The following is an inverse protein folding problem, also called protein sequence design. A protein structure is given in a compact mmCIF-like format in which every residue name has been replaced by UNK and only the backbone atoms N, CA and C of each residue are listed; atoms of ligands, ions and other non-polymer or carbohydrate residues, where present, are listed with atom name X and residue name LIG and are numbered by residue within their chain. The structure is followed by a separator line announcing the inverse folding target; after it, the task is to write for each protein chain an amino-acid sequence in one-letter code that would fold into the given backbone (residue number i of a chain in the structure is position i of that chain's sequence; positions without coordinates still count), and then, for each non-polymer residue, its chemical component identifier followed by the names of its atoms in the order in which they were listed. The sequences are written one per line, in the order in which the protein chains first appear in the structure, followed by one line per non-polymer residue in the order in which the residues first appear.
data_IF_013891852497
#
_entry.id   IF_013891852497
#
_cell.length_a   1.000
_cell.length_b   1.000
_cell.length_c   1.000
_cell.angle_alpha   90.00
_cell.angle_beta   90.00
_cell.angle_gamma   90.00
#
_symmetry.space_group_name_H-M   'P 1'
#
loop_
_entity.id
_entity.type
_entity.pdbx_description
1 polymer ?
#
# COMPACT_ATOMS: atom_id res chain seq x y z
N UNK A 1 6.41 5.75 -16.22
CA UNK A 1 7.56 5.14 -15.14
C UNK A 1 8.40 5.82 -14.22
N UNK A 2 8.81 6.84 -14.64
CA UNK A 2 10.11 7.32 -13.94
C UNK A 2 9.73 8.01 -12.66
N UNK A 3 8.22 8.48 -12.82
CA UNK A 3 7.50 9.15 -11.76
C UNK A 3 7.09 7.74 -10.50
N UNK A 4 7.25 6.61 -10.84
CA UNK A 4 6.93 5.72 -10.04
C UNK A 4 7.57 5.19 -9.67
N UNK A 5 8.91 5.00 -10.01
CA UNK A 5 10.17 4.16 -10.16
C UNK A 5 10.22 5.07 -8.71
N UNK A 6 10.54 6.64 -8.89
CA UNK A 6 10.63 7.96 -7.78
C UNK A 6 9.98 7.61 -6.50
N UNK A 7 8.51 7.47 -6.83
CA UNK A 7 7.99 7.25 -5.74
C UNK A 7 8.02 5.78 -4.95
N UNK A 8 8.11 4.86 -5.59
CA UNK A 8 8.95 3.54 -4.56
C UNK A 8 10.23 3.55 -4.41
N UNK A 9 10.72 4.16 -4.56
CA UNK A 9 12.28 4.21 -4.28
C UNK A 9 12.80 5.34 -2.92
N UNK A 10 11.48 6.39 -3.35
CA UNK A 10 11.50 7.20 -1.74
C UNK A 10 10.86 6.78 -0.90
N UNK A 11 9.52 5.55 -1.10
CA UNK A 11 8.64 4.99 -0.04
C UNK A 11 9.29 3.78 0.65
N UNK A 12 9.89 4.20 1.11
CA UNK A 12 11.09 3.22 1.64
C UNK A 12 10.74 2.48 3.00
N UNK A 13 9.88 2.83 3.45
CA UNK A 13 8.59 2.63 4.58
C UNK A 13 7.20 2.67 4.36
N UNK A 14 6.66 2.56 5.18
CA UNK A 14 4.86 3.14 5.47
C UNK A 14 5.03 4.58 5.83
N UNK A 15 6.19 4.85 6.62
CA UNK A 15 5.44 6.68 7.43
C UNK A 15 6.53 7.37 5.41
N UNK A 16 7.35 6.89 5.10
CA UNK A 16 8.01 7.49 4.24
C UNK A 16 6.87 7.30 2.68
N UNK A 17 6.16 6.40 2.51
CA UNK A 17 4.86 6.02 1.25
C UNK A 17 3.79 7.15 1.75
N UNK A 18 3.69 7.75 3.18
CA UNK A 18 2.54 8.74 3.04
C UNK A 18 3.32 9.92 3.28
N UNK A 19 4.30 10.34 3.92
CA UNK A 19 4.97 11.22 3.34
C UNK A 19 5.31 11.75 1.48
N UNK A 20 5.17 10.70 0.84
CA UNK A 20 5.76 11.24 -0.10
C UNK A 20 3.89 11.40 -0.78
N UNK A 21 2.97 10.28 -0.85
CA UNK A 21 1.73 10.48 -1.20
C UNK A 21 1.11 12.31 -0.39
N UNK A 22 1.58 12.94 0.67
CA UNK A 22 1.25 13.90 0.99
C UNK A 22 1.88 15.26 0.53
N UNK A 23 3.16 15.14 0.12
CA UNK A 23 4.14 16.01 -1.01
C UNK A 23 3.32 16.03 -2.05
N UNK A 24 2.90 14.96 -2.91
CA UNK A 24 2.46 15.04 -4.30
C UNK A 24 0.89 15.65 -3.59
N UNK A 25 -0.33 15.47 -2.59
CA UNK A 25 -1.07 16.22 -2.61
C UNK A 25 -0.96 17.30 -2.41
N UNK A 26 -0.01 17.95 -1.60
CA UNK A 26 0.57 19.54 -1.50
C UNK A 26 0.23 19.82 -2.70
N UNK A 27 1.33 19.62 -3.61
CA UNK A 27 1.81 19.85 -5.28
C UNK A 27 0.57 19.99 -5.86
N UNK A 28 -0.86 19.28 -5.44
CA UNK A 28 -2.02 19.55 -5.87
C UNK A 28 -2.55 20.29 -5.88
N UNK A 29 -2.33 21.18 -4.81
CA UNK A 29 -3.24 22.11 -3.77
C UNK A 29 -4.27 21.94 -2.66
N UNK A 30 -3.86 20.04 -2.62
CA UNK A 30 -4.61 19.81 -0.99
C UNK A 30 -4.76 20.30 0.46
N UNK A 31 -4.96 21.05 0.97
CA UNK A 31 -4.82 21.51 2.20
C UNK A 31 -4.84 20.10 3.41
N UNK A 32 -3.81 20.13 4.18
CA UNK A 32 -3.62 19.28 5.31
C UNK A 32 -4.39 19.45 6.64
N UNK A 33 -5.52 18.66 7.14
CA UNK A 33 -6.15 18.70 8.14
C UNK A 33 -5.58 17.81 9.53
N UNK A 34 -5.73 18.64 10.50
CA UNK A 34 -5.13 17.58 11.50
C UNK A 34 -6.88 16.98 12.36
N UNK A 35 -6.56 16.00 12.56
CA UNK A 35 -7.50 15.02 13.44
C UNK A 35 -7.95 15.36 14.45
N UNK A 36 -6.97 16.20 15.30
CA UNK A 36 -7.47 16.71 16.88
C UNK A 36 -8.38 18.56 16.56
N UNK A 37 -8.29 18.42 15.04
CA UNK A 37 -8.88 19.96 14.86
C UNK A 37 -9.97 20.06 14.49
N UNK A 38 -10.69 21.31 14.83
CA UNK A 38 -12.32 21.64 14.02
C UNK A 38 -12.02 21.86 12.69
N UNK A 39 -12.47 20.88 11.61
CA UNK A 39 -12.52 20.59 10.25
C UNK A 39 -13.64 21.68 9.71
N UNK A 40 -13.14 22.71 8.83
CA UNK A 40 -14.05 23.81 8.13
C UNK A 40 -13.62 24.11 6.77
N UNK A 41 -13.96 23.00 5.94
CA UNK A 41 -14.06 22.59 4.93
C UNK A 41 -15.31 23.40 4.08
N UNK A 42 -14.37 23.72 2.96
CA UNK A 42 -15.56 24.35 2.01
C UNK A 42 -15.68 23.61 0.79
N UNK A 43 -16.79 24.18 -0.05
CA UNK A 43 -17.26 23.23 -1.02
C UNK A 43 -16.47 23.61 -2.44
N UNK A 44 -16.53 22.11 -2.97
CA UNK A 44 -14.77 22.26 -4.04
C UNK A 44 -13.58 22.41 -3.51
N UNK A 45 -13.50 21.96 -2.08
CA UNK A 45 -12.24 22.02 -1.32
C UNK A 45 -11.88 21.00 -1.42
N UNK A 46 -10.35 20.60 -1.66
CA UNK A 46 -9.36 19.90 -1.33
C UNK A 46 -8.47 19.49 0.31
N UNK A 47 -8.65 18.17 0.76
CA UNK A 47 -7.96 17.86 1.65
C UNK A 47 -7.10 16.66 1.69
N UNK A 48 -6.61 16.34 2.72
CA UNK A 48 -6.20 15.35 2.98
C UNK A 48 -5.65 15.33 4.78
N UNK A 49 -5.73 14.35 5.36
CA UNK A 49 -5.71 13.89 6.65
C UNK A 49 -4.73 12.79 7.04
N UNK A 50 -3.83 12.74 7.85
CA UNK A 50 -2.90 11.53 8.26
C UNK A 50 -3.48 10.50 9.66
N UNK A 51 -2.89 9.16 9.76
CA UNK A 51 -3.49 8.87 11.27
C UNK A 51 -1.91 8.25 11.52
N UNK A 52 -1.44 8.42 12.12
CA UNK A 52 0.32 7.80 12.42
C UNK A 52 1.05 8.01 11.38
N UNK A 53 0.96 8.87 10.88
CA UNK A 53 1.60 9.09 10.22
C UNK A 53 2.44 7.70 9.22
N UNK A 54 1.29 7.05 8.88
CA UNK A 54 1.83 5.89 7.89
C UNK A 54 0.17 5.60 7.33
N UNK A 55 -0.77 5.88 7.46
CA UNK A 55 -2.06 5.81 6.76
C UNK A 55 -2.49 7.39 6.22
N UNK A 56 -3.16 7.64 5.05
CA UNK A 56 -3.78 9.14 5.12
C UNK A 56 -4.81 8.86 4.14
N UNK A 57 -5.91 9.81 3.96
CA UNK A 57 -6.77 10.31 3.06
C UNK A 57 -7.12 11.36 2.78
N UNK A 58 -7.18 11.24 1.48
CA UNK A 58 -7.65 12.42 0.59
C UNK A 58 -8.88 12.83 0.00
N UNK A 59 -9.20 13.76 -0.27
CA UNK A 59 -10.97 13.90 -0.59
C UNK A 59 -10.76 15.38 -1.28
N UNK A 60 -11.68 15.61 -2.09
CA UNK A 60 -12.35 16.25 -2.87
C UNK A 60 -13.77 16.46 -2.89
N UNK A 61 -14.75 17.77 -2.44
CA UNK A 61 -15.55 18.07 -2.22
C UNK A 61 -15.99 18.28 -3.29
N UNK A 62 -17.65 18.10 -3.76
CA UNK A 62 -18.73 19.05 -4.86
C UNK A 62 -18.59 20.66 -4.12
N UNK A 63 -19.14 21.11 -5.42
CA UNK A 63 -19.44 22.59 -4.95
C UNK A 63 -20.16 22.87 -5.08
N UNK A 64 -21.54 21.71 -5.21
CA UNK A 64 -23.07 21.80 -4.36
C UNK A 64 -23.21 20.61 -3.93
N UNK A 65 -24.45 19.93 -3.12
CA UNK A 65 -24.96 18.74 -2.13
C UNK A 65 -24.13 17.64 -2.81
N UNK A 66 -23.51 16.87 -2.15
CA UNK A 66 -22.82 15.53 -2.24
C UNK A 66 -24.42 14.52 -2.80
N UNK A 67 -24.23 13.99 -3.23
CA UNK A 67 -25.04 12.35 -3.77
C UNK A 67 -24.43 11.40 -3.78
N UNK A 68 -22.89 11.11 -4.29
CA UNK A 68 -22.17 9.85 -4.13
C UNK A 68 -21.20 9.95 -3.26
N UNK A 69 -20.50 9.17 -3.30
CA UNK A 69 -18.92 9.15 -2.44
C UNK A 69 -18.08 7.84 -4.18
N UNK A 70 -17.12 8.43 -4.44
CA UNK A 70 -16.33 7.62 -5.32
C UNK A 70 -15.28 7.74 -4.68
N UNK A 71 -14.76 5.98 -4.20
CA UNK A 71 -14.14 6.21 -3.08
C UNK A 71 -12.39 4.80 -4.05
N UNK A 72 -11.30 5.13 -3.45
CA UNK A 72 -10.65 4.16 -3.83
C UNK A 72 -9.79 3.79 -2.68
N UNK A 73 -9.34 2.53 -2.27
CA UNK A 73 -8.05 2.41 -1.16
C UNK A 73 -6.94 1.25 -1.64
N UNK A 74 -6.21 1.59 -0.87
CA UNK A 74 -4.50 0.70 -1.22
C UNK A 74 -3.76 0.74 0.33
N UNK A 75 -2.76 0.09 -0.13
CA UNK A 75 -2.16 0.26 1.72
C UNK A 75 -0.37 0.82 1.60
N UNK A 76 0.01 1.17 2.72
CA UNK A 76 1.60 1.68 2.76
C UNK A 76 2.56 0.68 3.03
N UNK A 77 2.09 -0.12 3.93
CA UNK A 77 2.82 -1.47 3.96
C UNK A 77 3.20 -2.34 3.29
N UNK A 78 4.36 -2.72 3.18
CA UNK A 78 4.66 -4.16 2.55
C UNK A 78 5.84 -5.38 4.04
N UNK A 79 5.79 -6.70 3.37
CA UNK A 79 6.37 -7.83 3.90
C UNK A 79 8.08 -7.23 4.51
N UNK A 80 8.23 -7.25 5.40
CA UNK A 80 10.09 -6.95 5.81
C UNK A 80 10.32 -7.55 7.06
N UNK A 81 11.02 -7.08 7.94
CA UNK A 81 11.87 -6.81 8.87
C UNK A 81 11.65 -5.77 9.63
N UNK A 82 11.00 -5.75 10.84
CA UNK A 82 11.32 -4.42 11.89
C UNK A 82 12.03 -4.45 12.63
N UNK A 83 13.35 -3.57 13.21
CA UNK A 83 14.60 -3.58 13.83
C UNK A 83 13.82 -3.70 15.41
N UNK A 84 14.08 -4.77 16.26
CA UNK A 84 13.59 -4.71 17.49
C UNK A 84 14.31 -3.62 18.84
N UNK A 85 15.80 -3.38 18.19
CA UNK A 85 16.67 -2.73 18.90
C UNK A 85 17.65 -2.47 18.69
N UNK A 86 18.20 -0.92 18.47
CA UNK A 86 19.18 -0.30 18.11
C UNK A 86 20.56 -0.37 18.22
N UNK A 87 20.75 -1.07 19.73
CA UNK A 87 21.84 -1.72 20.64
C UNK A 87 21.52 -2.65 20.19
N UNK A 88 22.49 -3.54 19.60
CA UNK A 88 22.72 -4.98 19.62
C UNK A 88 23.69 -5.58 20.31
N UNK A 89 24.15 -6.18 20.58
CA UNK A 89 25.46 -7.44 21.70
C UNK A 89 25.75 -8.65 20.79
N UNK A 90 25.96 -8.06 19.73
CA UNK A 90 27.15 -8.87 18.72
C UNK A 90 28.32 -9.16 19.56
N UNK A 91 28.37 -11.35 19.36
CA UNK A 91 29.10 -11.84 19.96
C UNK A 91 30.54 -11.53 19.25
N UNK A 92 30.59 -11.61 17.70
CA UNK A 92 31.89 -11.60 16.82
C UNK A 92 31.48 -10.60 16.00
N UNK A 93 30.44 -10.12 15.78
CA UNK A 93 30.09 -9.27 14.70
C UNK A 93 28.79 -8.33 15.18
N UNK A 94 28.84 -6.68 14.86
CA UNK A 94 27.87 -6.50 15.29
C UNK A 94 26.66 -6.66 14.51
N UNK A 95 25.20 -6.50 14.94
CA UNK A 95 24.27 -7.51 14.19
C UNK A 95 22.84 -6.57 15.01
N UNK A 96 21.91 -6.63 14.07
CA UNK A 96 20.51 -5.89 14.59
C UNK A 96 19.79 -7.18 15.21
N UNK A 97 18.87 -7.14 16.21
CA UNK A 97 17.58 -8.11 16.43
C UNK A 97 16.75 -7.51 15.50
N UNK A 98 15.90 -8.28 14.61
CA UNK A 98 14.68 -8.05 13.69
C UNK A 98 13.92 -9.25 13.80
N UNK A 99 12.50 -8.79 13.90
CA UNK A 99 11.48 -9.77 13.48
C UNK A 99 10.85 -9.66 12.15
N UNK A 100 9.88 -10.80 11.91
CA UNK A 100 9.51 -10.78 10.49
C UNK A 100 7.96 -9.76 10.77
N UNK A 101 7.80 -9.08 9.98
CA UNK A 101 6.14 -7.79 9.46
C UNK A 101 6.04 -8.79 8.42
N UNK A 102 4.86 -9.09 8.69
CA UNK A 102 3.69 -9.66 7.24
C UNK A 102 4.34 -11.23 6.85
N UNK A 103 4.30 -11.22 5.68
CA UNK A 103 4.36 -12.66 5.56
C UNK A 103 5.46 -12.93 3.83
N UNK A 104 7.23 -12.18 4.34
CA UNK A 104 7.58 -12.37 2.96
C UNK A 104 8.67 -13.50 2.67
N UNK A 105 9.01 -14.28 1.72
CA UNK A 105 10.03 -14.73 0.98
C UNK A 105 11.38 -14.37 1.66
N UNK A 106 11.65 -15.15 2.73
CA UNK A 106 13.31 -15.03 3.32
C UNK A 106 14.00 -15.11 3.12
N UNK A 107 13.95 -16.00 1.65
CA UNK A 107 15.25 -16.74 1.07
C UNK A 107 15.69 -15.44 -0.20
N UNK A 108 14.70 -14.56 -0.46
CA UNK A 108 14.95 -13.25 -1.03
C UNK A 108 15.77 -11.94 -0.10
N UNK A 109 15.87 -12.37 0.80
CA UNK A 109 16.32 -10.96 1.62
C UNK A 109 17.77 -11.60 1.75
N UNK A 110 18.34 -12.56 1.64
CA UNK A 110 19.97 -12.86 2.08
C UNK A 110 20.83 -12.10 0.46
N UNK A 111 22.13 -12.37 1.69
CA UNK A 111 23.32 -11.85 0.86
C UNK A 111 23.00 -10.41 -0.58
N UNK A 112 22.32 -9.35 0.54
CA UNK A 112 21.74 -8.30 -0.41
C UNK A 112 22.21 -6.98 0.35
N UNK A 113 22.81 -6.02 -0.06
CA UNK A 113 22.77 -4.77 0.37
C UNK A 113 21.00 -4.35 1.16
N UNK A 114 20.88 -3.85 2.38
CA UNK A 114 20.42 -3.62 3.21
C UNK A 114 20.57 -2.64 3.53
N UNK A 115 19.45 -1.29 4.13
CA UNK A 115 19.48 -0.70 5.09
C UNK A 115 18.33 -0.58 6.03
N UNK A 116 18.27 0.94 6.91
CA UNK A 116 16.95 1.09 7.47
C UNK A 116 16.53 2.72 7.16
N UNK A 117 15.04 2.26 7.33
CA UNK A 117 14.13 3.29 7.02
C UNK A 117 12.84 3.27 8.32
N UNK A 118 12.45 4.22 8.38
CA UNK A 118 11.22 4.47 9.37
C UNK A 118 10.84 5.72 10.23
N UNK A 119 10.82 5.58 11.27
CA UNK A 119 10.77 6.76 12.18
C UNK A 119 11.35 6.70 13.66
N UNK A 120 12.15 8.45 13.66
CA UNK A 120 12.68 7.86 15.43
C UNK A 120 11.87 8.85 16.28
N UNK A 121 11.99 8.40 17.60
CA UNK A 121 10.87 9.44 18.13
C UNK A 121 11.86 9.85 19.50
N UNK A 122 11.87 11.16 19.31
CA UNK A 122 13.09 11.85 20.06
C UNK A 122 12.49 12.58 21.09
N UNK A 123 13.49 13.25 22.22
CA UNK A 123 12.43 14.29 22.83
C UNK A 123 13.45 16.07 22.44
N UNK A 124 12.65 16.81 22.75
CA UNK A 124 12.87 18.10 22.45
C UNK A 124 12.47 19.42 23.49
N UNK A 125 12.59 20.20 23.61
CA UNK A 125 12.01 21.03 24.45
C UNK A 125 10.82 21.23 24.71
N UNK A 126 10.37 21.16 23.70
CA UNK A 126 8.71 21.22 23.41
C UNK A 126 8.07 20.11 23.45
N UNK A 127 8.53 18.91 23.79
CA UNK A 127 7.81 17.46 24.17
C UNK A 127 8.37 16.49 23.14
N UNK A 128 7.68 15.32 23.10
CA UNK A 128 8.25 14.08 22.02
C UNK A 128 7.62 14.44 20.56
N UNK A 129 8.52 14.06 19.83
CA UNK A 129 8.56 14.55 18.16
C UNK A 129 8.72 13.21 17.96
N UNK A 130 7.99 12.54 16.78
CA UNK A 130 8.51 11.80 15.24
C UNK A 130 9.14 12.49 14.59
N UNK A 131 10.29 12.00 13.87
CA UNK A 131 10.79 12.41 12.68
C UNK A 131 11.51 11.14 12.08
N UNK A 132 10.83 11.55 10.30
CA UNK A 132 11.09 10.65 9.84
C UNK A 132 12.81 10.53 9.61
N UNK A 133 13.31 9.09 9.39
CA UNK A 133 14.84 8.68 9.13
C UNK A 133 14.79 7.77 8.53
N UNK A 134 15.68 7.56 7.51
CA UNK A 134 16.14 7.09 6.66
C UNK A 134 17.61 7.13 6.22
N UNK A 135 18.80 5.35 6.37
CA UNK A 135 20.40 5.93 5.95
C UNK A 135 20.05 5.34 4.42
N UNK A 136 20.84 6.49 4.16
CA UNK A 136 20.91 5.94 2.69
C UNK A 136 22.15 5.60 2.14
N UNK A 137 22.44 4.66 2.74
CA UNK A 137 24.27 3.41 3.03
C UNK A 137 23.65 2.64 2.67
N UNK A 138 24.86 1.43 2.52
CA UNK A 138 24.78 0.37 2.54
C UNK A 138 25.04 -0.36 3.47
N UNK A 139 24.20 -0.69 5.14
CA UNK A 139 24.41 -0.78 6.49
C UNK A 139 24.71 -2.63 6.37
N UNK A 140 23.15 -3.23 6.48
CA UNK A 140 23.40 -4.44 6.52
C UNK A 140 23.46 -5.38 5.47
N UNK A 141 23.55 -6.42 5.87
CA UNK A 141 23.56 -8.01 5.28
C UNK A 141 23.08 -9.05 6.15
N UNK A 142 22.07 -9.78 5.53
CA UNK A 142 21.76 -11.14 5.95
C UNK A 142 22.75 -11.95 5.26
N UNK A 143 23.75 -12.45 5.69
CA UNK A 143 24.62 -13.53 5.29
C UNK A 143 23.93 -14.73 5.00
N UNK A 144 24.18 -15.61 4.11
CA UNK A 144 23.71 -17.07 3.92
C UNK A 144 25.07 -17.82 4.40
N UNK A 145 24.89 -18.70 5.28
CA UNK A 145 25.97 -19.81 5.66
C UNK A 145 26.72 -21.16 4.59
N UNK A 146 27.61 -20.77 4.54
CA UNK A 146 28.52 -21.01 2.90
C UNK A 146 27.94 -22.61 2.70
N UNK A 147 27.40 -23.08 1.39
CA UNK A 147 27.45 -23.95 1.46
C UNK A 147 27.95 -25.74 1.68
N UNK A 148 29.22 -25.44 2.25
CA UNK A 148 30.26 -26.30 2.22
C UNK A 148 29.80 -26.84 4.22
N UNK A 149 28.91 -25.96 4.88
CA UNK A 149 27.77 -26.05 6.23
C UNK A 149 26.78 -26.22 6.35
N UNK A 150 25.83 -25.70 5.11
CA UNK A 150 24.93 -26.21 4.59
C UNK A 150 24.43 -26.87 3.60
N UNK A 151 24.94 -27.97 3.22
CA UNK A 151 24.53 -28.91 2.13
C UNK A 151 23.00 -29.19 1.58
N UNK A 152 22.42 -29.15 2.23
CA UNK A 152 20.53 -29.37 2.04
C UNK A 152 20.26 -27.97 1.69
N UNK A 153 21.00 -26.62 1.56
CA UNK A 153 20.01 -25.68 1.41
C UNK A 153 18.95 -25.54 0.54
N UNK A 154 19.65 -26.23 -0.90
CA UNK A 154 18.60 -26.23 -2.40
C UNK A 154 17.50 -27.32 -2.03
N UNK A 155 17.36 -28.33 -1.04
CA UNK A 155 17.07 -29.28 -0.50
C UNK A 155 14.99 -28.62 -0.50
N UNK A 156 15.32 -27.44 0.29
CA UNK A 156 14.19 -27.24 0.68
C UNK A 156 14.39 -27.02 2.47
N UNK A 157 15.61 -26.43 2.65
CA UNK A 157 16.26 -25.42 3.98
C UNK A 157 14.58 -24.58 4.34
N UNK A 158 14.48 -25.33 5.92
CA UNK A 158 13.37 -23.89 7.07
C UNK A 158 14.11 -23.10 7.35
N UNK A 159 14.10 -21.89 7.09
CA UNK A 159 14.59 -20.74 7.78
C UNK A 159 14.00 -20.43 9.23
N UNK A 160 14.92 -20.52 10.51
CA UNK A 160 14.42 -19.95 11.57
C UNK A 160 15.12 -18.23 11.64
N UNK A 161 13.60 -17.61 11.47
CA UNK A 161 13.96 -16.24 11.73
C UNK A 161 14.94 -15.49 13.09
N UNK A 162 14.90 -16.22 14.14
CA UNK A 162 15.56 -15.84 15.08
C UNK A 162 17.04 -15.90 14.58
N UNK A 163 17.63 -17.09 14.22
CA UNK A 163 19.09 -17.37 13.81
C UNK A 163 19.19 -16.89 12.62
N UNK A 164 18.64 -17.40 11.40
CA UNK A 164 19.06 -17.55 9.79
C UNK A 164 19.20 -15.50 9.28
N UNK A 165 18.30 -14.71 9.77
CA UNK A 165 17.88 -13.90 9.49
C UNK A 165 18.25 -12.55 10.07
N UNK A 166 19.50 -12.77 11.45
CA UNK A 166 19.73 -11.48 11.65
C UNK A 166 21.03 -10.86 11.40
N UNK A 167 20.66 -9.66 10.78
CA UNK A 167 21.51 -8.35 9.35
C UNK A 167 22.99 -8.21 10.40
N UNK A 168 23.96 -8.41 9.92
CA UNK A 168 25.17 -7.66 10.07
C UNK A 168 25.08 -6.70 9.39
N UNK A 169 26.01 -5.30 10.48
CA UNK A 169 26.21 -4.49 10.23
C UNK A 169 27.35 -3.52 10.73
N UNK A 170 28.78 -4.16 11.17
CA UNK A 170 29.56 -3.62 11.05
C UNK A 170 30.91 -5.09 12.32
N UNK A 171 31.88 -4.58 12.66
CA UNK A 171 32.67 -4.93 13.61
C UNK A 171 31.61 -5.43 15.16
N UNK A 172 32.31 -5.96 15.98
CA UNK A 172 32.00 -6.38 17.47
C UNK A 172 31.46 -4.78 18.22
N UNK A 173 31.97 -3.52 18.12
CA UNK A 173 31.80 -2.71 19.06
C UNK A 173 31.63 -1.13 17.99
N UNK A 174 30.80 -1.74 16.85
CA UNK A 174 29.59 -0.70 15.33
C UNK A 174 28.82 -0.24 16.60
N UNK A 175 28.45 0.86 16.63
CA UNK A 175 27.82 1.73 17.53
C UNK A 175 26.38 2.04 15.98
N UNK A 176 25.08 1.13 16.19
CA UNK A 176 24.06 1.43 15.25
C UNK A 176 23.28 2.71 15.70
N UNK A 177 23.42 2.92 17.05
CA UNK A 177 22.67 3.88 18.01
C UNK A 177 22.79 5.61 17.09
N UNK A 178 24.48 5.52 16.85
CA UNK A 178 25.03 7.05 16.26
C UNK A 178 24.38 7.36 14.97
N UNK A 179 24.48 5.70 14.27
CA UNK A 179 23.84 6.23 12.93
C UNK A 179 22.35 6.60 12.83
N UNK A 180 21.53 5.64 13.47
CA UNK A 180 20.28 6.55 13.95
C UNK A 180 20.03 8.22 13.99
N UNK A 181 20.60 8.57 15.55
CA UNK A 181 20.93 9.79 15.65
C UNK A 181 21.42 10.88 14.58
N UNK A 182 22.43 10.50 14.03
CA UNK A 182 22.84 11.04 12.41
C UNK A 182 21.40 11.28 11.83
N UNK A 183 21.21 10.16 11.48
CA UNK A 183 20.06 10.36 10.11
C UNK A 183 18.74 11.08 10.83
N UNK A 184 18.54 10.74 12.35
CA UNK A 184 17.32 11.89 12.51
C UNK A 184 18.02 13.06 13.00
N UNK A 185 18.94 13.34 12.99
CA UNK A 185 19.64 15.00 13.27
C UNK A 185 19.61 15.10 14.68
N UNK A 186 19.55 14.36 15.64
CA UNK A 186 19.53 14.38 17.71
C UNK A 186 20.75 13.76 17.75
N UNK A 187 20.92 14.23 19.04
CA UNK A 187 21.80 13.48 19.98
C UNK A 187 21.80 12.42 20.53
N UNK A 188 22.19 10.77 20.57
CA UNK A 188 21.79 9.72 20.80
C UNK A 188 21.17 9.66 21.46
N UNK A 189 21.26 10.79 23.14
CA UNK A 189 20.55 10.71 24.69
C UNK A 189 19.01 11.27 24.26
N UNK A 190 18.72 11.83 23.18
CA UNK A 190 17.65 12.29 22.95
C UNK A 190 16.58 11.07 22.12
N UNK A 191 17.04 9.97 21.84
CA UNK A 191 16.49 9.40 21.17
C UNK A 191 15.66 8.35 22.29
N UNK A 192 14.16 8.29 22.34
CA UNK A 192 13.53 7.70 22.83
C UNK A 192 12.79 6.57 22.65
N UNK A 193 12.93 5.95 21.25
CA UNK A 193 12.44 5.03 20.70
C UNK A 193 12.38 4.72 18.91
N UNK A 194 12.12 4.34 18.10
CA UNK A 194 12.04 4.15 16.80
C UNK A 194 10.84 2.77 16.41
N UNK A 195 10.40 3.37 15.39
CA UNK A 195 9.74 2.08 14.69
C UNK A 195 10.66 2.06 13.29
N UNK A 196 11.66 1.23 13.07
CA UNK A 196 12.72 0.94 11.69
C UNK A 196 11.93 -0.40 11.45
N UNK A 197 12.69 -0.28 9.84
CA UNK A 197 12.48 -1.19 8.85
C UNK A 197 13.61 -1.49 8.26
N UNK A 198 14.15 -2.84 7.85
CA UNK A 198 15.34 -3.06 7.14
C UNK A 198 14.42 -2.87 5.26
N UNK A 199 14.99 -1.92 4.55
CA UNK A 199 15.03 -1.68 3.52
C UNK A 199 15.99 -2.27 2.02
N UNK A 200 15.11 -2.83 1.09
CA UNK A 200 16.43 -3.40 0.28
C UNK A 200 16.90 -2.14 -0.75
N UNK A 201 18.05 -1.95 -0.63
CA UNK A 201 18.97 -0.79 -1.56
C UNK A 201 19.05 -0.98 -2.82
N UNK A 202 17.89 -2.32 -3.90
CA UNK A 202 17.70 -2.19 -4.88
C UNK A 202 17.23 -1.16 -5.27
N UNK A 203 16.97 -0.16 -6.33
CA UNK A 203 16.23 0.83 -7.00
C UNK A 203 15.49 0.07 -7.81
N UNK A 204 13.83 0.30 -8.03
CA UNK A 204 13.34 0.10 -9.75
C UNK A 204 13.84 0.19 -10.39
N UNK A 205 13.89 -1.12 -11.72
CA UNK A 205 14.76 -0.83 -12.83
C UNK A 205 13.43 -1.52 -13.61
N UNK A 206 13.85 -1.42 -14.77
CA UNK A 206 13.36 -1.55 -16.04
C UNK A 206 14.13 -3.72 -16.10
N UNK A 207 13.06 -4.36 -16.87
CA UNK A 207 13.23 -5.59 -17.56
C UNK A 207 12.81 -5.99 -18.50
N UNK A 208 12.99 -6.94 -19.42
CA UNK A 208 12.80 -7.46 -20.91
C UNK A 208 13.44 -6.81 -21.60
N UNK A 209 13.20 -7.37 -22.77
CA UNK A 209 14.04 -7.58 -23.82
C UNK A 209 14.32 -5.85 -25.02
N UNK A 210 12.14 -5.42 -24.41
CA UNK A 210 11.91 -4.15 -24.51
C UNK A 210 11.38 -3.33 -23.37
N UNK A 211 11.70 -3.41 -22.63
CA UNK A 211 11.59 -3.37 -20.72
C UNK A 211 9.84 -3.22 -20.46
N UNK A 212 9.45 -4.27 -21.35
CA UNK A 212 8.58 -4.29 -20.91
C UNK A 212 7.77 -4.23 -19.63
N UNK A 213 8.23 -4.38 -18.75
CA UNK A 213 8.44 -5.34 -17.24
C UNK A 213 9.56 -4.27 -16.44
N UNK A 214 9.23 -4.08 -15.01
CA UNK A 214 10.35 -3.61 -14.15
C UNK A 214 10.41 -4.68 -12.99
N UNK A 215 11.32 -4.40 -12.29
CA UNK A 215 11.47 -4.92 -10.96
C UNK A 215 11.76 -4.11 -9.77
N UNK A 216 11.00 -4.45 -8.61
CA UNK A 216 11.11 -3.01 -7.72
C UNK A 216 11.16 -4.09 -6.32
N UNK A 217 11.57 -3.48 -5.18
CA UNK A 217 10.65 -3.46 -3.86
C UNK A 217 9.56 -3.08 -3.78
N UNK A 218 8.52 -3.68 -2.72
CA UNK A 218 7.38 -2.88 -2.24
C UNK A 218 6.32 -2.88 -3.48
N UNK A 219 6.16 -3.50 -4.60
CA UNK A 219 5.53 -3.06 -5.65
C UNK A 219 3.88 -3.53 -4.74
N UNK A 220 4.36 -4.35 -4.09
CA UNK A 220 3.04 -4.59 -3.36
C UNK A 220 2.82 -3.65 -1.99
N UNK A 221 2.40 -2.74 -2.03
CA UNK A 221 1.18 -1.99 -2.74
C UNK A 221 1.28 -0.95 -3.26
N UNK A 222 2.62 -0.50 -2.94
CA UNK A 222 3.06 0.86 -3.52
C UNK A 222 2.55 0.81 -5.46
N UNK A 223 2.53 0.07 -6.20
CA UNK A 223 2.06 0.10 -7.47
C UNK A 223 0.63 0.22 -7.60
N UNK A 224 -0.33 -0.05 -6.99
CA UNK A 224 -1.60 0.21 -6.74
C UNK A 224 -1.75 1.64 -6.05
N UNK A 225 -0.72 1.85 -4.98
CA UNK A 225 -1.46 3.21 -4.27
C UNK A 225 -0.95 4.28 -5.20
N UNK A 226 0.21 4.28 -5.79
CA UNK A 226 0.39 5.56 -6.45
C UNK A 226 -0.46 5.57 -8.22
N UNK A 227 -0.95 4.67 -8.29
CA UNK A 227 -1.48 4.51 -9.88
C UNK A 227 -2.83 4.87 -9.70
N UNK A 228 -3.53 4.77 -8.10
CA UNK A 228 -4.91 5.00 -7.83
C UNK A 228 -4.82 6.74 -7.08
N UNK A 229 -3.53 7.28 -6.35
CA UNK A 229 -3.05 8.29 -5.94
C UNK A 229 -3.31 9.36 -7.52
N UNK A 230 -2.24 8.90 -8.48
CA UNK A 230 -2.12 9.78 -9.81
C UNK A 230 -3.46 9.86 -10.87
N UNK A 231 -4.23 8.85 -10.48
CA UNK A 231 -5.97 8.65 -10.78
C UNK A 231 -7.04 9.76 -10.46
N UNK A 232 -6.65 9.87 -9.05
CA UNK A 232 -7.63 10.54 -8.22
C UNK A 232 -6.95 11.84 -8.45
N UNK A 233 -5.68 12.50 -8.33
CA UNK A 233 -5.10 13.60 -8.70
C UNK A 233 -5.58 14.51 -10.36
N UNK A 234 -5.25 13.67 -10.98
CA UNK A 234 -5.42 13.59 -12.06
C UNK A 234 -7.12 14.17 -12.66
N UNK A 235 -8.22 13.45 -11.84
CA UNK A 235 -9.21 13.85 -12.58
C UNK A 235 -10.37 15.07 -12.50
N UNK A 236 -10.94 15.24 -13.19
CA UNK A 236 -11.79 16.13 -12.50
C UNK A 236 -13.36 15.74 -11.89
N UNK A 237 -13.49 15.43 -11.21
CA UNK A 237 -14.80 14.78 -10.72
C UNK A 237 -16.19 15.20 -11.10
N UNK A 238 -16.95 14.43 -11.21
CA UNK A 238 -18.34 14.81 -11.77
C UNK A 238 -19.23 15.61 -10.52
N UNK A 239 -20.25 16.55 -10.97
CA UNK A 239 -21.31 17.19 -10.21
C UNK A 239 -21.28 16.47 -9.25
N UNK A 240 -21.81 16.17 -7.70
CA UNK A 240 -22.33 15.55 -6.61
C UNK A 240 -21.19 14.76 -6.26
N UNK A 241 -20.25 14.14 -6.68
CA UNK A 241 -19.54 13.51 -6.25
C UNK A 241 -18.73 14.11 -5.17
N UNK A 242 -18.39 13.69 -3.93
CA UNK A 242 -17.18 13.41 -3.15
C UNK A 242 -16.22 12.20 -3.46
N UNK A 243 -15.12 12.86 -4.04
CA UNK A 243 -13.94 11.88 -4.42
C UNK A 243 -13.14 11.53 -3.45
N UNK A 244 -12.74 10.33 -3.24
CA UNK A 244 -11.91 10.32 -1.67
C UNK A 244 -10.41 9.26 -2.22
N UNK A 245 -9.65 9.01 -1.67
CA UNK A 245 -8.50 8.54 -1.92
C UNK A 245 -7.44 7.76 -0.37
N UNK A 246 -7.57 6.42 -0.62
CA UNK A 246 -7.43 6.05 0.85
C UNK A 246 -5.93 5.20 0.59
N UNK A 247 -4.97 5.43 1.62
CA UNK A 247 -4.42 4.56 1.58
C UNK A 247 -3.23 3.92 3.28
N UNK A 248 -4.07 3.22 3.32
CA UNK A 248 -3.53 2.25 4.95
C UNK A 248 -2.81 1.45 5.12
N UNK A 249 -2.06 1.79 6.51
CA UNK A 249 -0.88 0.77 7.01
C UNK A 249 -1.80 -0.46 7.45
N UNK A 250 -0.64 -1.15 7.94
CA UNK A 250 -0.47 -2.71 8.48
C UNK A 250 -1.93 -3.68 7.57
N UNK A 251 -2.08 -3.38 6.67
CA UNK A 251 -2.70 -4.78 5.65
C UNK A 251 -1.77 -5.99 6.01
N UNK A 252 -0.51 -5.85 5.76
CA UNK A 252 0.29 -7.31 5.67
C UNK A 252 -0.07 -8.22 6.93
N UNK A 253 -0.45 -7.40 7.97
CA UNK A 253 -0.35 -8.14 9.52
C UNK A 253 -2.31 -7.73 10.01
N UNK A 254 -2.99 -7.78 8.92
CA UNK A 254 -4.31 -7.86 9.41
C UNK A 254 -5.32 -6.83 9.22
N UNK A 255 -4.52 -5.95 9.35
CA UNK A 255 -5.15 -4.36 9.34
C UNK A 255 -5.88 -4.57 10.66
N UNK A 256 -5.88 -4.59 12.17
CA UNK A 256 -6.49 -5.01 13.57
C UNK A 256 -5.59 -3.99 13.96
N UNK A 257 -5.84 -2.18 13.45
CA UNK A 257 -5.36 -1.28 13.78
C UNK A 257 -6.28 -0.17 13.78
N UNK A 258 -5.32 0.82 14.79
CA UNK A 258 -6.35 2.36 14.73
C UNK A 258 -6.30 3.22 13.55
N UNK A 259 -5.21 2.42 12.73
CA UNK A 259 -4.37 3.29 11.47
C UNK A 259 -4.84 2.21 10.04
N UNK A 260 -5.31 1.07 10.28
CA UNK A 260 -5.60 -0.14 9.73
C UNK A 260 -6.27 -0.06 9.17
N UNK A 261 -7.47 -1.00 7.59
CA UNK A 261 -8.65 -1.05 7.23
C UNK A 261 -10.03 -1.27 8.06
N UNK A 262 -9.47 -1.86 9.20
CA UNK A 262 -10.53 -1.97 10.02
C UNK A 262 -10.88 -1.25 11.14
N UNK A 263 -9.82 0.07 11.31
CA UNK A 263 -9.73 0.87 12.09
C UNK A 263 -11.04 1.79 11.99
N UNK A 264 -11.36 3.06 12.16
CA UNK A 264 -12.61 3.81 12.40
C UNK A 264 -12.26 5.29 11.43
N UNK A 265 -11.05 5.02 10.61
CA UNK A 265 -10.00 6.09 9.85
C UNK A 265 -11.72 7.06 9.29
N UNK A 266 -11.69 5.66 8.44
CA UNK A 266 -12.77 6.49 6.96
C UNK A 266 -13.88 6.69 7.44
N UNK A 267 -14.45 5.53 8.66
CA UNK A 267 -15.85 6.34 8.93
C UNK A 267 -16.36 7.63 9.85
N UNK A 268 -14.66 7.99 10.29
CA UNK A 268 -14.31 8.94 10.87
C UNK A 268 -14.25 10.51 10.03
N UNK A 269 -13.29 10.35 9.15
CA UNK A 269 -13.29 10.92 7.91
C UNK A 269 -14.60 11.32 7.41
N UNK A 270 -15.68 10.90 6.38
CA UNK A 270 -16.77 10.55 6.59
C UNK A 270 -18.22 10.87 7.07
N UNK A 271 -17.95 11.19 8.50
CA UNK A 271 -19.14 11.38 9.60
C UNK A 271 -18.44 13.02 9.83
N UNK A 272 -16.96 13.06 9.42
CA UNK A 272 -16.80 14.63 9.51
C UNK A 272 -17.52 15.64 8.39
N UNK A 273 -16.42 15.08 6.81
CA UNK A 273 -17.24 15.13 5.47
C UNK A 273 -19.04 15.75 5.80
N UNK A 274 -19.82 14.85 6.16
CA UNK A 274 -21.19 14.84 5.98
C UNK A 274 -21.84 15.82 7.30
N UNK A 275 -21.06 15.95 8.67
CA UNK A 275 -21.31 16.51 9.18
C UNK A 275 -21.06 18.80 8.73
N UNK A 276 -19.89 18.35 8.19
CA UNK A 276 -19.55 20.19 7.33
C UNK A 276 -20.30 20.10 6.60
N UNK A 277 -20.54 19.34 5.27
CA UNK A 277 -21.53 19.50 4.03
C UNK A 277 -23.11 19.67 4.91
N UNK A 278 -23.84 19.42 6.31
CA UNK A 278 -24.88 19.51 6.58
C UNK A 278 -25.90 18.36 5.80
N UNK A 279 -25.48 17.15 6.26
CA UNK A 279 -25.54 16.38 5.50
C UNK A 279 -26.70 15.65 6.73
N UNK A 280 -27.81 14.91 6.50
CA UNK A 280 -28.19 14.43 7.47
C UNK A 280 -27.96 13.00 7.64
N UNK A 281 -28.53 12.32 8.86
CA UNK A 281 -28.40 10.54 9.23
C UNK A 281 -28.60 9.98 7.36
N UNK A 282 -30.09 10.36 7.58
CA UNK A 282 -31.22 9.41 6.41
C UNK A 282 -30.46 9.75 5.21
N UNK A 283 -29.85 11.07 4.92
CA UNK A 283 -29.18 11.70 3.45
C UNK A 283 -27.54 10.62 3.32
N UNK A 284 -27.28 10.49 4.58
CA UNK A 284 -26.05 9.78 4.48
C UNK A 284 -25.92 8.45 4.16
N UNK A 285 -27.17 7.55 4.69
CA UNK A 285 -27.27 6.24 4.06
C UNK A 285 -27.70 6.12 2.64
N UNK A 286 -28.62 7.54 2.27
CA UNK A 286 -28.90 7.12 0.44
C UNK A 286 -27.32 7.33 0.33
N UNK A 287 -26.60 8.45 0.06
CA UNK A 287 -25.39 8.74 -0.45
C UNK A 287 -24.34 7.63 -0.21
N UNK A 288 -24.81 6.79 0.60
CA UNK A 288 -23.47 5.46 1.07
C UNK A 288 -23.75 4.53 -0.11
N UNK A 289 -25.32 4.53 0.07
CA UNK A 289 -26.09 3.27 -0.94
C UNK A 289 -25.82 3.54 -2.31
N UNK A 290 -25.40 5.08 -3.03
CA UNK A 290 -25.58 5.42 -3.98
C UNK A 290 -23.82 5.11 -4.51
N UNK A 291 -23.03 5.37 -3.94
CA UNK A 291 -21.33 5.07 -3.75
C UNK A 291 -20.59 3.87 -4.31
N UNK A 292 -19.80 3.73 -4.09
CA UNK A 292 -18.68 2.89 -5.46
C UNK A 292 -17.52 2.75 -4.07
N UNK A 293 -16.91 1.97 -4.05
CA UNK A 293 -15.46 2.00 -3.55
C UNK A 293 -14.76 0.87 -3.81
N UNK A 294 -13.50 1.37 -4.68
CA UNK A 294 -12.82 0.32 -5.43
C UNK A 294 -11.32 0.03 -4.39
N UNK A 295 -11.36 -1.08 -3.93
CA UNK A 295 -10.11 -1.60 -3.09
C UNK A 295 -9.37 -1.89 -4.13
N UNK A 296 -7.86 -1.38 -4.34
CA UNK A 296 -6.57 -1.95 -5.04
C UNK A 296 -5.42 -2.23 -4.61
N UNK A 297 -4.98 -3.54 -4.77
CA UNK A 297 -3.95 -4.30 -3.94
C UNK A 297 -4.00 -5.21 -4.88
N UNK A 298 -2.49 -5.49 -5.25
CA UNK A 298 -1.84 -6.01 -6.37
C UNK A 298 -2.36 -7.65 -6.12
N UNK A 299 -2.72 -8.14 -7.71
CA UNK A 299 -2.96 -9.39 -7.81
C UNK A 299 -1.71 -10.30 -8.53
N UNK A 300 -1.91 -11.90 -8.20
CA UNK A 300 -0.61 -13.02 -8.32
C UNK A 300 -1.55 -12.93 -9.74
N UNK A 301 -0.46 -12.40 -10.79
CA UNK A 301 -0.37 -13.20 -11.87
C UNK A 301 0.19 -14.99 -12.42
N UNK A 302 -0.39 -15.95 -13.29
CA UNK A 302 0.21 -16.81 -13.35
C UNK A 302 2.00 -16.86 -13.68
N UNK A 303 2.23 -17.73 -12.75
CA UNK A 303 3.59 -18.36 -12.61
C UNK A 303 4.49 -18.86 -14.05
N UNK A 304 5.28 -18.63 -14.42
CA UNK A 304 5.84 -19.40 -15.78
C UNK A 304 5.72 -20.59 -16.04
N UNK A 305 6.44 -21.35 -14.76
CA UNK A 305 7.42 -22.51 -14.26
C UNK A 305 6.19 -23.55 -13.68
N UNK A 306 4.76 -22.55 -13.13
CA UNK A 306 4.27 -23.13 -12.02
C UNK A 306 2.68 -22.96 -12.40
N UNK A 307 2.61 -22.99 -13.95
CA UNK A 307 0.97 -22.34 -14.36
C UNK A 307 -0.26 -22.98 -13.69
N UNK A 308 -0.06 -24.50 -13.09
CA UNK A 308 -0.60 -25.56 -12.08
C UNK A 308 -1.25 -24.72 -10.88
N UNK A 309 -0.66 -23.89 -10.50
CA UNK A 309 -0.47 -23.13 -9.30
C UNK A 309 -2.34 -21.99 -9.03
N UNK A 310 -2.06 -21.41 -10.76
CA UNK A 310 -3.46 -20.78 -11.17
C UNK A 310 -4.75 -21.28 -11.60
N UNK A 311 -5.55 -20.55 -11.61
CA UNK A 311 -7.06 -21.32 -12.19
C UNK A 311 -6.74 -21.31 -13.62
N UNK A 312 -7.04 -22.48 -14.62
CA UNK A 312 -6.40 -23.27 -15.68
C UNK A 312 -7.58 -22.02 -16.81
N UNK A 313 -8.69 -21.61 -16.39
CA UNK A 313 -10.00 -20.66 -17.29
C UNK A 313 -9.31 -19.17 -16.60
N UNK A 314 -9.05 -19.01 -16.08
CA UNK A 314 -8.52 -17.02 -15.21
C UNK A 314 -7.11 -17.41 -15.49
N UNK A 315 -6.41 -17.54 -16.61
CA UNK A 315 -4.29 -17.28 -16.47
C UNK A 315 -4.52 -15.45 -15.91
N UNK A 316 -3.82 -15.16 -15.54
CA UNK A 316 -3.41 -13.72 -15.56
C UNK A 316 -1.48 -13.42 -16.06
N UNK A 317 -1.63 -12.13 -16.72
CA UNK A 317 -0.57 -11.94 -17.57
C UNK A 317 -0.17 -10.77 -16.95
N UNK A 318 1.05 -10.49 -17.21
CA UNK A 318 1.58 -9.40 -16.73
C UNK A 318 1.12 -8.36 -18.39
N UNK A 319 1.28 -6.97 -18.45
CA UNK A 319 0.78 -6.29 -19.25
C UNK A 319 -0.70 -6.35 -19.69
N UNK A 320 -1.04 -7.24 -19.40
CA UNK A 320 -2.47 -7.34 -20.03
C UNK A 320 -3.63 -6.93 -19.33
N UNK A 321 -3.70 -6.28 -18.34
CA UNK A 321 -4.46 -5.05 -18.04
C UNK A 321 -4.96 -5.09 -16.58
N UNK A 322 -5.97 -4.86 -16.19
CA UNK A 322 -5.90 -4.71 -14.64
C UNK A 322 -6.84 -6.30 -14.03
N UNK A 323 -6.32 -6.39 -12.95
CA UNK A 323 -7.37 -7.47 -12.22
C UNK A 323 -8.18 -7.23 -11.67
N UNK A 324 -9.44 -7.91 -11.96
CA UNK A 324 -10.60 -7.99 -11.05
C UNK A 324 -10.40 -9.78 -10.26
N UNK A 325 -10.48 -9.28 -8.92
CA UNK A 325 -10.57 -10.58 -8.16
C UNK A 325 -11.53 -10.77 -7.75
N UNK A 326 -12.15 -12.22 -7.34
CA UNK A 326 -13.42 -13.07 -7.36
C UNK A 326 -12.75 -14.05 -6.24
N UNK A 327 -13.72 -14.15 -4.88
CA UNK A 327 -13.53 -15.12 -4.44
C UNK A 327 -14.90 -15.78 -3.39
N UNK A 328 -15.49 -17.12 -4.13
CA UNK A 328 -17.09 -17.13 -3.10
C UNK A 328 -17.00 -17.30 -2.23
N UNK A 329 -15.76 -17.28 -1.03
CA UNK A 329 -15.96 -17.10 0.29
C UNK A 329 -15.90 -15.52 0.74
N UNK A 330 -16.54 -14.82 -0.68
CA UNK A 330 -15.87 -12.42 0.06
C UNK A 330 -14.98 -12.59 0.68
N UNK A 331 -13.93 -13.06 0.79
CA UNK A 331 -11.93 -12.24 0.97
C UNK A 331 -12.11 -11.57 -0.10
N UNK A 332 -12.61 -11.47 -0.94
CA UNK A 332 -13.16 -10.24 -2.35
C UNK A 332 -14.19 -9.71 -2.19
N UNK A 333 -14.22 -8.21 -1.95
CA UNK A 333 -15.95 -8.19 -1.86
C UNK A 333 -16.51 -7.46 -3.42
N UNK A 334 -16.01 -8.37 -4.74
CA UNK A 334 -16.39 -8.37 -6.21
C UNK A 334 -17.99 -8.89 -5.83
N UNK A 335 -18.18 -8.26 -6.73
CA UNK A 335 -20.01 -9.11 -6.84
C UNK A 335 -19.96 -8.93 -8.53
N UNK A 336 -20.47 -9.89 -9.17
CA UNK A 336 -21.09 -9.85 -10.63
C UNK A 336 -21.47 -8.09 -10.57
N UNK A 337 -22.27 -7.57 -10.12
CA UNK A 337 -22.62 -6.49 -10.69
C UNK A 337 -22.04 -5.22 -10.45
N UNK A 338 -20.76 -5.43 -9.56
CA UNK A 338 -19.78 -4.23 -9.11
C UNK A 338 -18.54 -4.66 -9.86
N UNK A 339 -18.11 -5.81 -10.72
CA UNK A 339 -17.13 -6.12 -11.41
C UNK A 339 -17.86 -5.76 -12.94
N UNK A 340 -19.25 -5.93 -13.50
CA UNK A 340 -19.51 -5.54 -14.59
C UNK A 340 -19.26 -4.22 -15.03
N UNK A 341 -20.02 -3.21 -13.58
CA UNK A 341 -20.04 -1.81 -13.76
C UNK A 341 -18.39 -1.54 -14.36
N UNK A 342 -17.47 -1.88 -13.46
CA UNK A 342 -16.14 -1.45 -13.55
C UNK A 342 -14.97 -1.90 -15.04
N UNK A 343 -15.60 -3.38 -15.16
CA UNK A 343 -15.24 -3.14 -16.71
C UNK A 343 -16.05 -3.29 -17.50
N UNK A 344 -17.06 -2.70 -17.57
CA UNK A 344 -18.18 -1.52 -18.51
C UNK A 344 -17.29 -0.61 -18.60
N UNK A 345 -16.48 0.43 -17.65
CA UNK A 345 -15.98 1.54 -17.38
C UNK A 345 -14.60 1.04 -18.26
N UNK A 346 -13.84 0.16 -17.62
CA UNK A 346 -12.20 -0.18 -18.47
C UNK A 346 -12.62 -0.13 -20.14
N UNK A 347 -14.11 -0.87 -20.53
CA UNK A 347 -14.01 -1.06 -21.69
C UNK A 347 -14.23 0.07 -22.26
N UNK A 348 -15.20 1.39 -21.86
CA UNK A 348 -15.19 2.40 -22.61
C UNK A 348 -13.58 3.49 -22.72
N UNK A 349 -13.51 3.29 -22.40
CA UNK A 349 -11.59 3.73 -22.37
C UNK A 349 -10.67 3.29 -22.73
N UNK A 350 -10.94 1.61 -23.38
CA UNK A 350 -10.30 0.70 -24.14
C UNK A 350 -9.18 0.23 -23.44
N UNK A 351 -9.31 0.23 -21.73
CA UNK A 351 -8.58 -0.48 -20.97
C UNK A 351 -8.83 -1.95 -20.53
N UNK A 352 -7.68 -2.87 -21.12
CA UNK A 352 -7.69 -4.46 -21.08
C UNK A 352 -8.70 -4.77 -19.45
N UNK A 353 -8.88 -5.89 -19.20
CA UNK A 353 -9.50 -6.48 -17.65
C UNK A 353 -8.70 -7.75 -17.73
N UNK A 354 -8.54 -8.06 -16.86
CA UNK A 354 -8.34 -9.99 -16.96
C UNK A 354 -9.36 -10.01 -14.97
N UNK A 355 -9.77 -11.67 -15.26
CA UNK A 355 -10.30 -12.02 -14.41
C UNK A 355 -9.17 -13.00 -13.84
N UNK A 356 -9.21 -12.91 -12.05
CA UNK A 356 -8.85 -13.64 -11.06
C UNK A 356 -9.79 -14.46 -9.97
N UNK A 357 -9.36 -15.65 -10.05
CA UNK A 357 -10.21 -16.01 -9.51
C UNK A 357 -9.52 -17.51 -8.64
N UNK A 358 -9.32 -17.89 -7.47
CA UNK A 358 -8.46 -19.14 -7.01
C UNK A 358 -8.59 -20.31 -7.55
N UNK A 359 -7.60 -21.06 -7.48
CA UNK A 359 -8.31 -22.66 -7.55
C UNK A 359 -8.98 -22.88 -6.55
N UNK A 360 -9.84 -23.90 -6.82
CA UNK A 360 -11.13 -24.54 -5.70
C UNK A 360 -10.44 -25.11 -4.96
N UNK A 361 -8.45 -25.61 -4.55
CA UNK A 361 -8.32 -26.61 -3.80
C UNK A 361 -7.59 -25.09 -3.17
N UNK A 362 -6.95 -23.82 -3.73
CA UNK A 362 -6.19 -23.30 -2.77
C UNK A 362 -6.92 -22.09 -1.89
N UNK A 363 -6.72 -22.16 -0.52
CA UNK A 363 -7.08 -21.11 0.30
C UNK A 363 -6.91 -20.06 -0.72
N UNK A 364 -7.31 -18.92 -0.79
CA UNK A 364 -7.10 -17.20 -1.20
C UNK A 364 -6.76 -16.17 -0.09
N UNK A 365 -5.36 -15.55 -0.45
CA UNK A 365 -5.56 -14.06 0.78
C UNK A 365 -6.57 -13.56 0.72
N UNK A 366 -6.91 -12.47 1.44
CA UNK A 366 -8.00 -11.30 1.80
C UNK A 366 -7.40 -10.15 1.45
N UNK A 367 -7.87 -9.18 1.37
CA UNK A 367 -8.00 -7.73 1.08
C UNK A 367 -8.50 -6.63 2.09
N UNK A 368 -8.01 -5.62 2.02
CA UNK A 368 -8.66 -4.37 2.72
C UNK A 368 -9.93 -4.27 2.11
N UNK A 369 -10.42 -4.55 1.27
CA UNK A 369 -12.04 -4.16 0.48
C UNK A 369 -13.09 -5.46 1.40
N UNK A 370 -12.24 -6.19 2.41
CA UNK A 370 -13.24 -7.21 2.87
C UNK A 370 -13.28 -6.49 4.13
N UNK A 371 -12.03 -6.01 4.68
CA UNK A 371 -11.68 -5.60 6.21
C UNK A 371 -12.94 -4.49 6.06
N UNK A 372 -12.55 -3.11 5.18
CA UNK A 372 -13.32 -1.75 4.90
C UNK A 372 -14.92 -2.29 5.11
N UNK A 373 -15.31 -3.31 4.41
CA UNK A 373 -17.00 -3.79 4.21
C UNK A 373 -17.65 -3.76 5.89
N UNK A 374 -16.38 -4.17 6.54
CA UNK A 374 -17.43 -3.80 8.20
C UNK A 374 -17.28 -2.59 9.00
N UNK A 375 -16.98 -1.70 8.26
CA UNK A 375 -16.46 -0.23 8.61
C UNK A 375 -17.53 0.60 8.15
N UNK A 376 -17.61 0.27 6.40
CA UNK A 376 -18.51 1.03 5.58
C UNK A 376 -19.50 0.43 4.91
N UNK A 377 -20.38 0.60 4.90
CA UNK A 377 -21.33 -0.24 4.25
C UNK A 377 -22.12 0.00 2.65
N UNK A 378 -20.80 0.53 1.98
CA UNK A 378 -20.75 0.39 0.66
C UNK A 378 -20.85 -0.44 0.06
N UNK A 379 -21.07 -0.38 -1.85
CA UNK A 379 -21.20 -1.50 -2.40
C UNK A 379 -19.55 -1.07 -2.83
N UNK A 380 -18.63 -2.60 -2.79
CA UNK A 380 -17.31 -2.09 -3.21
C UNK A 380 -16.75 -3.69 -4.20
N UNK A 381 -15.78 -3.44 -4.94
CA UNK A 381 -14.92 -4.18 -5.86
C UNK A 381 -13.38 -4.31 -5.46
N UNK A 382 -13.27 -5.35 -5.47
CA UNK A 382 -11.31 -5.55 -5.53
C UNK A 382 -10.77 -5.96 -7.09
N UNK A 383 -9.49 -4.61 -7.11
CA UNK A 383 -8.90 -5.06 -8.08
C UNK A 383 -7.45 -5.08 -7.87
N UNK A 384 -6.81 -5.18 -8.96
CA UNK A 384 -5.30 -5.29 -8.54
C UNK A 384 -3.99 -5.44 -10.00
N UNK A 385 -2.96 -4.67 -9.96
CA UNK A 385 -2.18 -5.15 -10.88
C UNK A 385 -1.40 -6.20 -10.35
N UNK A 386 -1.25 -7.24 -11.63
CA UNK A 386 -0.86 -8.36 -11.85
C UNK A 386 0.54 -7.73 -11.83
N UNK A 387 1.12 -8.87 -10.43
CA UNK A 387 2.84 -9.35 -10.43
C UNK A 387 3.27 -10.67 -10.31
N UNK A 388 4.65 -10.91 -10.30
CA UNK A 388 4.98 -12.04 -9.66
C UNK A 388 6.13 -11.86 -8.84
N UNK A 389 6.09 -13.16 -7.91
CA UNK A 389 7.04 -12.92 -6.69
C UNK A 389 6.66 -12.28 -5.53
N UNK A 390 5.20 -11.90 -5.73
CA UNK A 390 4.61 -11.14 -4.49
C UNK A 390 5.03 -11.16 -3.20
N UNK A 391 5.57 -10.95 -2.62
CA UNK A 391 6.43 -10.53 -0.77
C UNK A 391 7.41 -10.85 -0.63
N UNK A 392 8.29 -11.29 -2.66
CA UNK A 392 9.73 -10.73 -2.28
C UNK A 392 10.29 -9.83 -1.93
N UNK A 393 11.44 -9.88 -1.31
CA UNK A 393 12.75 -8.98 -1.28
C UNK A 393 12.68 -7.77 -2.39
N UNK A 394 12.31 -8.26 -3.91
CA UNK A 394 12.04 -7.74 -5.49
C UNK A 394 11.33 -8.39 -5.56
N UNK A 395 10.51 -7.33 -6.42
CA UNK A 395 9.06 -8.02 -7.14
C UNK A 395 9.27 -7.76 -8.70
N UNK A 396 7.91 -8.23 -9.46
CA UNK A 396 8.23 -8.02 -10.89
C UNK A 396 6.95 -7.78 -11.31
N UNK A 397 6.83 -6.37 -12.12
CA UNK A 397 4.98 -6.32 -12.55
C UNK A 397 5.30 -5.56 -14.04
N UNK A 398 4.10 -5.33 -14.87
CA UNK A 398 4.36 -5.21 -16.18
C UNK A 398 4.13 -3.24 -16.33
N UNK A 399 5.16 -2.90 -17.18
CA UNK A 399 4.80 -1.68 -17.30
C UNK A 399 3.58 -1.22 -17.67
N UNK A 400 2.99 -1.38 -18.80
CA UNK A 400 1.39 -1.16 -19.50
C UNK A 400 0.20 -1.25 -18.27
N UNK A 401 0.42 -2.17 -17.58
CA UNK A 401 -0.60 -2.36 -16.13
C UNK A 401 -0.70 -1.31 -15.64
N UNK A 402 0.24 -0.66 -15.45
CA UNK A 402 0.66 1.00 -14.80
C UNK A 402 -0.35 1.87 -15.26
N UNK A 403 -0.12 2.00 -16.46
CA UNK A 403 -0.66 3.07 -17.38
C UNK A 403 -2.14 3.13 -17.39
N UNK A 404 -2.50 1.63 -17.20
CA UNK A 404 -3.78 0.71 -17.25
C UNK A 404 -4.73 1.38 -16.06
N UNK A 405 -3.88 0.82 -14.93
CA UNK A 405 -4.58 1.41 -13.74
C UNK A 405 -4.65 2.81 -13.37
N UNK A 406 -3.59 3.87 -13.82
CA UNK A 406 -4.20 4.84 -13.73
C UNK A 406 -5.11 5.86 -14.48
N UNK A 407 -5.35 5.20 -15.84
CA UNK A 407 -6.31 5.95 -16.74
C UNK A 407 -7.68 5.30 -16.13
N UNK A 408 -7.99 4.19 -15.61
CA UNK A 408 -9.21 3.07 -14.97
C UNK A 408 -9.84 4.40 -13.74
N UNK A 409 -8.70 4.36 -13.28
CA UNK A 409 -9.07 5.50 -12.02
C UNK A 409 -9.44 6.45 -12.04
N UNK A 410 -8.40 7.50 -12.56
CA UNK A 410 -8.82 8.22 -13.66
C UNK A 410 -10.33 8.64 -14.37
N UNK A 411 -10.61 7.31 -15.20
CA UNK A 411 -11.77 7.17 -15.13
C UNK A 411 -13.06 7.53 -14.51
N UNK A 412 -12.55 6.75 -13.23
CA UNK A 412 -13.54 6.26 -12.38
C UNK A 412 -13.91 7.15 -11.76
N UNK A 413 -13.24 8.17 -11.40
CA UNK A 413 -13.64 9.06 -10.49
C UNK A 413 -13.96 10.34 -11.59
N UNK A 414 -13.67 10.50 -12.59
CA UNK A 414 -14.59 11.31 -13.58
C UNK A 414 -15.96 10.89 -14.45
N UNK A 415 -16.49 9.78 -13.72
CA UNK A 415 -17.59 9.21 -14.34
C UNK A 415 -18.60 9.06 -13.09
N UNK A 416 -20.34 9.58 -13.71
CA UNK A 416 -20.97 9.37 -12.88
C UNK A 416 -21.69 8.29 -12.75
N UNK A 417 -20.68 7.23 -11.99
CA UNK A 417 -21.29 6.16 -11.17
C UNK A 417 -21.78 6.14 -10.05
N UNK A 418 -23.09 5.42 -10.52
CA UNK A 418 -23.40 5.53 -8.89
C UNK A 418 -24.88 4.34 -9.13
N UNK A 419 -25.32 3.74 -7.79
CA UNK A 419 -26.40 2.92 -7.73
C UNK A 419 -27.75 3.50 -7.85
N UNK A 420 -28.57 3.42 -8.80
CA UNK A 420 -29.76 4.30 -8.53
C UNK A 420 -31.04 3.90 -7.49
N UNK A 421 -31.15 2.13 -7.77
CA UNK A 421 -31.88 1.41 -6.64
C UNK A 421 -30.73 0.20 -6.70
N UNK A 422 -31.75 -1.11 -5.73
CA UNK A 422 -30.69 -2.00 -5.79
C UNK A 422 -30.57 -3.13 -6.63
N UNK A 423 -29.06 -3.53 -7.37
CA UNK A 423 -29.35 -3.94 -8.95
C UNK A 423 -29.41 -3.12 -9.71
N UNK A 424 -29.12 -1.82 -9.74
CA UNK A 424 -29.40 -0.92 -11.39
C UNK A 424 -28.43 0.32 -10.80
N UNK A 425 -27.26 -0.16 -11.55
CA UNK A 425 -26.24 1.61 -11.82
C UNK A 425 -26.51 2.52 -13.09
N UNK A 426 -26.36 3.77 -12.85
CA UNK A 426 -25.90 4.66 -14.13
C UNK A 426 -24.70 4.84 -14.22
N UNK A 427 -24.00 5.09 -15.58
CA UNK A 427 -22.46 5.43 -15.90
C UNK A 427 -22.12 6.53 -17.05
#
# INVERSE_FOLDING_TARGET
MKKLFDFINQSVSPFHAVYEAAEELKKQGFCHLEEGDTWELVPGGRYYVTRNQSSIIAFQLPEGKPEFYHMTASHSDSPGFRIKKIKADGKLYASAEVEGYGGMIMSTWFDRPLSFAGRTIVRTPDGIVSRLTVADQNLFVIPNLAIHFNREINQGYKYNPQIDLQPVYGKKDSDLTSVVAKEAAVDSDDILDSDLFLYVRQPAVYLGTDQEFFMAPRIDDLGCAYSTLQGFVSAQKPEGAVSIWCMFDNEEVGSGTRQGALGNFLPEVLLRIEKSMEIKEDESVQIRSRSLLVSADNAHATHPNYPDKSDSQFPVLLNDGIVIKYNASQKYTTTGLTAAVFAELCSRHGIPVQRFANRADSPGGSTLGNLLSHQVSIPMLDIGLPQLAMHSAVETAGCHDIVYMMQAIRGFYESRIMQIKDGTWIM
#
